data_IF_940698179253
#
_entry.id   IF_940698179253
#
_cell.length_a   1.000
_cell.length_b   1.000
_cell.length_c   1.000
_cell.angle_alpha   90.00
_cell.angle_beta   90.00
_cell.angle_gamma   90.00
#
_symmetry.space_group_name_H-M   'P 1'
#
loop_
_entity.id
_entity.type
_entity.pdbx_description
1 polymer ?
#
# COMPACT_ATOMS: atom_id res chain seq x y z
N UNK A 1 8.98 -20.17 -30.06
CA UNK A 1 10.05 -19.84 -28.98
C UNK A 1 10.67 -21.29 -28.34
N UNK A 2 12.08 -21.67 -28.55
CA UNK A 2 11.93 -22.94 -27.89
C UNK A 2 13.12 -22.74 -27.16
N UNK A 3 12.31 -22.88 -25.43
CA UNK A 3 12.93 -22.71 -24.18
C UNK A 3 14.44 -23.33 -24.24
N UNK A 4 15.11 -22.52 -23.62
CA UNK A 4 16.75 -23.12 -23.54
C UNK A 4 16.72 -24.43 -23.10
N UNK A 5 17.16 -25.31 -23.13
CA UNK A 5 17.15 -26.73 -22.93
C UNK A 5 18.13 -26.60 -21.53
N UNK A 6 17.55 -27.24 -20.54
CA UNK A 6 17.99 -27.04 -19.14
C UNK A 6 19.87 -27.74 -19.26
N UNK A 7 20.81 -27.43 -20.02
CA UNK A 7 21.82 -27.61 -18.92
C UNK A 7 22.73 -27.21 -18.03
N UNK A 8 21.57 -26.40 -17.39
CA UNK A 8 21.77 -26.54 -16.24
C UNK A 8 21.51 -27.57 -14.96
N UNK A 9 22.98 -27.78 -14.60
CA UNK A 9 23.42 -29.15 -13.52
C UNK A 9 22.78 -28.26 -11.85
N UNK A 10 21.92 -27.54 -12.04
CA UNK A 10 21.95 -26.94 -10.71
C UNK A 10 20.22 -26.08 -11.30
N UNK A 11 19.36 -26.09 -9.67
CA UNK A 11 18.37 -25.57 -9.75
C UNK A 11 18.81 -23.47 -9.90
N UNK A 12 19.77 -23.50 -9.25
CA UNK A 12 20.65 -22.04 -8.79
C UNK A 12 20.97 -21.56 -10.02
N UNK A 13 20.80 -22.02 -11.45
CA UNK A 13 21.15 -21.43 -12.93
C UNK A 13 19.93 -20.86 -13.35
N UNK A 14 18.86 -21.38 -12.45
CA UNK A 14 17.45 -20.93 -13.41
C UNK A 14 17.17 -19.56 -12.41
N UNK A 15 17.01 -18.64 -13.63
CA UNK A 15 16.50 -16.96 -13.34
C UNK A 15 15.45 -17.04 -12.81
N UNK A 16 14.43 -17.85 -13.35
CA UNK A 16 12.98 -17.41 -12.41
C UNK A 16 13.06 -17.81 -10.71
N UNK A 17 14.05 -18.85 -10.61
CA UNK A 17 13.94 -19.43 -9.33
C UNK A 17 14.89 -18.52 -8.73
N UNK A 18 15.76 -17.86 -9.11
CA UNK A 18 16.39 -16.67 -8.35
C UNK A 18 15.76 -15.49 -8.15
N UNK A 19 15.12 -14.83 -9.27
CA UNK A 19 14.16 -13.78 -9.28
C UNK A 19 12.87 -14.20 -7.77
N UNK A 20 12.37 -15.46 -7.76
CA UNK A 20 11.72 -16.02 -6.74
C UNK A 20 12.72 -15.92 -5.63
N UNK A 21 13.64 -15.86 -5.25
CA UNK A 21 14.85 -15.87 -4.02
C UNK A 21 14.60 -14.62 -3.58
N UNK A 22 15.09 -13.41 -4.40
CA UNK A 22 15.64 -12.16 -4.06
C UNK A 22 14.17 -11.55 -4.06
N UNK A 23 13.00 -11.77 -3.73
CA UNK A 23 11.47 -11.30 -3.12
C UNK A 23 11.99 -11.33 -1.78
N UNK A 24 11.00 -9.94 -1.70
CA UNK A 24 11.08 -9.99 -0.12
C UNK A 24 9.78 -10.68 0.67
N UNK A 25 8.67 -10.45 -0.52
CA UNK A 25 7.38 -11.12 -0.19
C UNK A 25 6.99 -12.06 -1.02
N UNK A 26 6.08 -13.00 -0.76
CA UNK A 26 5.09 -14.09 -1.30
C UNK A 26 5.03 -13.61 -2.97
N UNK A 27 5.54 -13.97 -4.11
CA UNK A 27 4.92 -13.24 -5.45
C UNK A 27 3.27 -13.03 -5.46
N UNK A 28 2.57 -12.43 -5.44
CA UNK A 28 1.23 -12.33 -6.37
C UNK A 28 0.95 -13.18 -7.27
N UNK A 29 -0.44 -14.20 -7.17
CA UNK A 29 -1.14 -14.48 -7.61
C UNK A 29 -0.43 -16.18 -7.28
N UNK A 30 0.33 -16.41 -6.80
CA UNK A 30 1.18 -17.85 -6.00
C UNK A 30 -0.23 -18.74 -5.47
N UNK A 31 -0.35 -20.00 -6.18
CA UNK A 31 -1.44 -20.77 -5.87
C UNK A 31 -1.04 -21.61 -4.44
N UNK A 32 -2.56 -21.92 -4.03
CA UNK A 32 -2.30 -22.73 -3.00
C UNK A 32 -1.28 -23.85 -3.51
N UNK A 33 -0.67 -24.65 -2.32
CA UNK A 33 -0.72 -25.74 -2.32
C UNK A 33 -1.24 -27.10 -2.69
N UNK A 34 -1.96 -27.67 -3.95
CA UNK A 34 -2.57 -28.76 -3.88
C UNK A 34 -2.42 -30.02 -2.92
N UNK A 35 -3.18 -30.30 -2.80
CA UNK A 35 -3.41 -31.83 -2.33
C UNK A 35 -3.28 -33.07 -3.31
N UNK A 36 -2.57 -33.88 -3.18
CA UNK A 36 -2.64 -35.31 -3.90
C UNK A 36 -3.99 -36.33 -3.45
N UNK A 37 -4.13 -37.26 -3.64
CA UNK A 37 -5.33 -38.33 -3.99
C UNK A 37 -5.17 -38.72 -2.57
N UNK A 38 -3.82 -38.55 -1.93
CA UNK A 38 -3.63 -39.00 -0.29
C UNK A 38 -3.74 -38.24 -0.05
N UNK A 39 -4.01 -36.88 0.31
CA UNK A 39 -4.23 -35.56 0.94
C UNK A 39 -2.77 -35.31 1.43
N UNK A 40 -2.01 -35.08 0.54
CA UNK A 40 -0.55 -35.04 0.71
C UNK A 40 -0.09 -33.37 0.25
N UNK A 41 0.20 -32.45 0.67
CA UNK A 41 1.06 -31.58 -0.23
C UNK A 41 2.47 -31.89 -1.13
N UNK A 42 2.64 -31.53 -2.18
CA UNK A 42 3.84 -31.39 -2.80
C UNK A 42 4.62 -30.46 -3.02
N UNK A 43 5.47 -29.90 -1.90
CA UNK A 43 6.52 -29.16 -1.41
C UNK A 43 7.38 -28.91 -2.98
N UNK A 44 7.31 -28.12 -3.66
CA UNK A 44 8.20 -27.75 -4.62
C UNK A 44 9.96 -28.19 -4.72
N UNK A 45 11.27 -28.44 -5.55
CA UNK A 45 12.68 -28.23 -5.01
C UNK A 45 12.65 -27.15 -5.11
N UNK A 46 13.49 -26.75 -4.34
CA UNK A 46 13.65 -25.33 -3.81
C UNK A 46 12.88 -23.78 -2.75
N UNK A 47 12.15 -24.91 -2.79
CA UNK A 47 10.87 -23.85 -2.73
C UNK A 47 11.23 -23.74 -1.11
N UNK A 48 10.83 -22.16 -0.88
CA UNK A 48 10.87 -21.67 0.52
C UNK A 48 10.08 -20.76 1.04
N UNK A 49 8.98 -20.90 0.68
CA UNK A 49 8.19 -19.84 1.03
C UNK A 49 6.99 -20.38 1.26
N UNK A 50 5.85 -20.27 2.30
CA UNK A 50 5.09 -21.20 2.62
C UNK A 50 3.38 -20.59 1.88
N UNK A 51 3.06 -21.43 1.67
CA UNK A 51 1.85 -21.10 0.56
C UNK A 51 0.37 -21.67 1.32
N UNK A 52 0.70 -22.01 2.99
CA UNK A 52 -0.38 -22.62 3.26
C UNK A 52 -1.76 -21.38 3.60
N UNK A 53 -2.86 -21.67 3.61
CA UNK A 53 -3.75 -20.14 3.88
C UNK A 53 -4.38 -20.25 4.91
N UNK A 54 -3.88 -19.64 5.54
CA UNK A 54 -4.10 -18.86 7.52
C UNK A 54 -5.73 -18.02 7.17
N UNK A 55 -7.04 -19.00 8.04
CA UNK A 55 -7.99 -18.38 8.18
C UNK A 55 -8.56 -17.82 6.55
N UNK A 56 -8.62 -19.35 5.27
CA UNK A 56 -8.80 -18.91 4.31
C UNK A 56 -9.01 -17.26 3.42
N UNK A 57 -7.70 -16.95 3.89
CA UNK A 57 -8.11 -15.28 3.42
C UNK A 57 -6.80 -14.68 3.02
N UNK A 58 -5.50 -15.44 4.15
CA UNK A 58 -4.25 -14.75 3.70
C UNK A 58 -3.35 -15.85 3.78
N UNK A 59 -2.08 -16.05 3.31
CA UNK A 59 -1.28 -16.96 2.86
C UNK A 59 0.02 -16.74 3.82
N UNK A 60 0.38 -18.01 4.53
CA UNK A 60 1.33 -17.94 5.71
C UNK A 60 2.73 -16.94 5.24
N UNK A 61 3.13 -15.99 5.89
CA UNK A 61 4.30 -14.86 5.47
C UNK A 61 5.62 -15.47 5.88
N UNK A 62 5.74 -16.90 6.41
CA UNK A 62 6.93 -17.60 6.79
C UNK A 62 7.92 -17.90 5.61
N UNK A 63 8.63 -17.37 5.46
CA UNK A 63 10.17 -18.01 4.81
C UNK A 63 11.04 -18.28 5.51
N UNK A 64 11.48 -19.72 4.78
CA UNK A 64 12.68 -20.72 5.82
C UNK A 64 13.90 -20.69 4.75
N UNK A 65 15.06 -21.03 5.18
CA UNK A 65 16.11 -21.22 4.35
C UNK A 65 16.32 -22.46 3.59
N UNK A 66 15.20 -23.70 4.09
CA UNK A 66 15.58 -25.39 3.36
C UNK A 66 14.12 -25.04 3.24
N UNK A 67 13.73 -26.39 1.96
CA UNK A 67 12.77 -27.10 1.77
C UNK A 67 12.50 -28.29 3.17
N UNK A 68 13.78 -28.62 3.67
CA UNK A 68 13.09 -29.40 4.96
C UNK A 68 12.35 -28.54 5.78
N UNK A 69 12.95 -27.49 6.18
CA UNK A 69 12.74 -26.60 7.35
C UNK A 69 10.83 -26.26 6.72
N UNK A 70 10.37 -26.22 5.67
CA UNK A 70 9.41 -25.28 4.84
C UNK A 70 8.39 -26.55 5.19
N UNK A 71 9.07 -27.75 4.87
CA UNK A 71 8.11 -29.33 5.57
C UNK A 71 7.81 -29.47 7.02
N UNK A 72 8.68 -28.87 7.24
CA UNK A 72 8.83 -29.02 9.31
C UNK A 72 7.84 -27.85 9.60
N UNK A 73 7.97 -26.81 9.07
CA UNK A 73 7.00 -25.50 9.28
C UNK A 73 5.49 -25.98 8.86
N UNK A 74 5.34 -26.53 7.95
CA UNK A 74 3.91 -26.74 7.40
C UNK A 74 3.54 -27.83 7.78
N UNK A 75 3.97 -28.60 8.28
CA UNK A 75 3.49 -29.97 9.27
C UNK A 75 3.01 -29.16 10.59
N UNK A 76 3.83 -28.72 11.27
CA UNK A 76 3.52 -28.28 12.55
C UNK A 76 2.81 -27.04 12.63
N UNK A 77 2.95 -26.30 12.15
CA UNK A 77 2.08 -25.01 12.35
C UNK A 77 0.83 -24.75 11.63
N UNK A 78 0.29 -25.75 10.27
CA UNK A 78 -0.55 -25.45 9.40
C UNK A 78 -1.21 -27.03 9.40
N UNK A 79 -0.69 -28.11 10.29
CA UNK A 79 -1.16 -29.48 10.21
C UNK A 79 -1.32 -30.09 9.24
N UNK A 80 0.02 -30.04 7.78
CA UNK A 80 -0.50 -29.98 6.88
C UNK A 80 0.31 -31.60 6.31
N UNK A 81 -0.39 -32.59 5.59
CA UNK A 81 0.67 -33.85 5.22
C UNK A 81 1.60 -33.32 4.27
N UNK A 82 2.97 -33.49 4.20
CA UNK A 82 3.85 -33.46 3.32
C UNK A 82 3.81 -35.01 2.36
N UNK A 83 4.26 -35.14 1.28
CA UNK A 83 4.43 -36.29 0.04
C UNK A 83 5.62 -35.99 0.45
N UNK A 84 6.43 -37.69 0.22
CA UNK A 84 7.60 -37.94 0.21
C UNK A 84 8.61 -37.53 -0.72
N UNK A 85 9.36 -36.86 -0.59
CA UNK A 85 10.41 -36.19 -1.76
C UNK A 85 11.19 -37.36 -2.03
N UNK A 86 11.16 -37.83 -3.63
CA UNK A 86 12.13 -38.47 -4.31
C UNK A 86 13.61 -38.09 -4.47
N UNK A 87 13.27 -37.16 -4.74
CA UNK A 87 14.75 -36.07 -5.19
C UNK A 87 15.75 -35.84 -3.92
N UNK A 88 16.09 -35.80 -2.79
CA UNK A 88 16.74 -35.96 -1.89
C UNK A 88 18.22 -35.98 -1.87
N UNK A 89 18.76 -36.09 -3.12
CA UNK A 89 20.27 -35.76 -3.70
C UNK A 89 20.51 -35.18 -5.17
N UNK A 90 20.17 -35.82 -6.59
CA UNK A 90 20.36 -35.40 -7.74
C UNK A 90 19.17 -35.40 -8.25
N UNK A 91 18.21 -34.55 -8.63
CA UNK A 91 16.86 -34.61 -9.24
C UNK A 91 17.38 -34.46 -10.63
N UNK A 92 16.66 -35.71 -11.35
CA UNK A 92 16.78 -35.78 -13.01
C UNK A 92 16.57 -34.47 -13.95
N UNK A 93 16.91 -34.16 -14.75
CA UNK A 93 17.08 -33.30 -15.94
C UNK A 93 15.24 -33.08 -16.16
N UNK A 94 14.55 -33.90 -16.48
CA UNK A 94 13.10 -33.66 -16.98
C UNK A 94 12.35 -33.18 -15.00
N UNK A 95 12.50 -34.02 -14.12
CA UNK A 95 12.48 -33.03 -12.95
C UNK A 95 12.84 -31.71 -12.77
N UNK A 96 13.88 -31.58 -13.29
CA UNK A 96 14.78 -29.97 -13.19
C UNK A 96 13.67 -28.98 -14.31
N UNK A 97 13.29 -29.67 -15.07
CA UNK A 97 12.42 -28.56 -16.21
C UNK A 97 11.36 -28.17 -15.62
N UNK A 98 10.23 -29.51 -15.34
CA UNK A 98 9.52 -29.15 -14.17
C UNK A 98 9.43 -28.41 -13.28
N UNK A 99 10.37 -28.13 -12.29
CA UNK A 99 10.99 -27.04 -11.48
C UNK A 99 11.25 -25.50 -11.76
N UNK A 100 11.59 -25.99 -13.43
CA UNK A 100 11.73 -24.15 -13.89
C UNK A 100 10.70 -24.22 -14.06
N UNK A 101 9.73 -24.45 -14.84
CA UNK A 101 8.64 -24.13 -15.33
C UNK A 101 7.53 -24.08 -14.19
N UNK A 102 7.32 -24.33 -13.13
CA UNK A 102 6.85 -23.97 -11.92
C UNK A 102 7.04 -22.74 -11.15
N UNK A 103 8.42 -22.09 -11.62
CA UNK A 103 8.95 -20.83 -10.70
C UNK A 103 9.19 -20.00 -12.18
N UNK A 104 9.10 -20.69 -13.26
CA UNK A 104 8.30 -19.31 -14.23
C UNK A 104 7.19 -19.17 -14.67
N UNK A 105 6.27 -20.06 -14.29
CA UNK A 105 4.60 -19.28 -14.02
C UNK A 105 4.28 -18.62 -12.87
N UNK A 106 5.11 -18.55 -11.68
CA UNK A 106 4.84 -18.38 -10.81
C UNK A 106 5.32 -16.58 -11.04
N UNK A 107 6.72 -16.22 -11.68
CA UNK A 107 7.17 -15.23 -12.14
C UNK A 107 6.17 -14.38 -12.93
N UNK A 108 6.23 -15.15 -13.98
CA UNK A 108 5.14 -14.39 -15.23
C UNK A 108 4.04 -14.18 -14.44
N UNK A 109 3.47 -15.16 -13.71
CA UNK A 109 1.61 -14.50 -12.83
C UNK A 109 1.82 -13.11 -12.28
N UNK A 110 2.99 -13.40 -11.45
CA UNK A 110 3.24 -12.07 -10.48
C UNK A 110 3.50 -10.94 -11.28
N UNK A 111 4.48 -10.81 -12.82
CA UNK A 111 5.19 -9.37 -13.26
C UNK A 111 3.91 -9.19 -14.22
N UNK A 112 2.70 -10.40 -14.39
CA UNK A 112 1.79 -9.87 -15.32
C UNK A 112 0.72 -9.06 -14.21
N UNK A 113 0.27 -9.49 -12.94
CA UNK A 113 -0.61 -8.74 -11.56
C UNK A 113 0.49 -7.35 -11.00
N UNK A 114 1.55 -7.18 -11.65
CA UNK A 114 2.05 -6.36 -10.78
C UNK A 114 2.32 -5.11 -11.51
N UNK A 115 2.47 -5.27 -13.27
CA UNK A 115 2.17 -4.51 -14.37
C UNK A 115 0.70 -4.18 -14.14
N UNK A 116 -0.30 -4.87 -13.62
CA UNK A 116 -1.75 -4.65 -13.57
C UNK A 116 -2.36 -3.18 -12.90
N UNK A 117 -1.62 -3.68 -11.65
CA UNK A 117 -1.69 -3.21 -10.31
C UNK A 117 -0.75 -1.38 -10.01
N UNK A 118 0.05 -1.41 -11.63
CA UNK A 118 0.81 -0.49 -11.63
C UNK A 118 0.24 0.53 -12.21
N UNK A 119 -0.27 -0.04 -13.50
CA UNK A 119 -1.26 0.75 -14.41
C UNK A 119 -2.67 1.43 -13.55
N UNK A 120 -3.27 0.53 -12.67
CA UNK A 120 -4.25 1.07 -11.85
C UNK A 120 -4.12 2.08 -10.98
N UNK A 121 -2.57 2.03 -10.68
CA UNK A 121 -1.83 3.47 -9.43
C UNK A 121 -1.15 4.64 -10.31
N UNK A 122 -0.69 4.29 -11.16
CA UNK A 122 -0.39 5.79 -12.41
C UNK A 122 -1.84 6.07 -12.59
N UNK A 123 -2.77 5.44 -13.30
CA UNK A 123 -4.28 5.61 -13.36
C UNK A 123 -5.04 6.99 -11.76
N UNK A 124 -5.05 6.30 -10.92
CA UNK A 124 -5.90 6.57 -9.44
C UNK A 124 -4.85 8.06 -9.41
N UNK A 125 -3.77 7.80 -9.67
CA UNK A 125 -2.65 9.34 -9.34
C UNK A 125 -2.89 10.00 -10.44
N UNK A 126 -2.73 9.87 -11.75
CA UNK A 126 -3.92 11.10 -12.68
C UNK A 126 -4.85 11.86 -12.12
N UNK A 127 -5.94 11.17 -11.87
CA UNK A 127 -7.33 11.30 -11.08
C UNK A 127 -7.07 12.28 -9.86
N UNK A 128 -6.03 12.17 -8.92
CA UNK A 128 -6.01 12.64 -7.83
C UNK A 128 -5.62 13.90 -8.21
N UNK A 129 -4.23 14.76 -9.17
CA UNK A 129 -4.19 15.68 -10.00
C UNK A 129 -4.92 16.11 -10.17
N UNK A 130 -5.88 15.77 -11.27
CA UNK A 130 -6.75 16.19 -12.33
C UNK A 130 -7.53 16.46 -11.33
N UNK A 131 -8.09 16.10 -10.26
CA UNK A 131 -9.14 16.45 -8.84
C UNK A 131 -8.60 17.51 -8.58
N UNK A 132 -7.58 17.69 -8.28
CA UNK A 132 -6.93 18.73 -7.02
C UNK A 132 -6.42 20.05 -8.23
N UNK A 133 -6.42 20.09 -9.32
CA UNK A 133 -6.25 20.87 -10.59
C UNK A 133 -7.70 21.44 -10.75
N UNK A 134 -8.66 20.72 -10.50
CA UNK A 134 -9.94 21.23 -10.44
C UNK A 134 -10.29 22.10 -9.13
N UNK A 135 -9.99 21.60 -7.95
CA UNK A 135 -10.31 22.25 -6.91
C UNK A 135 -9.82 23.68 -7.21
N UNK A 136 -8.33 23.54 -7.27
CA UNK A 136 -7.26 25.03 -7.64
C UNK A 136 -8.06 25.85 -8.49
N UNK A 137 -8.91 25.30 -9.61
CA UNK A 137 -9.35 26.48 -10.51
C UNK A 137 -10.50 26.79 -10.83
N UNK A 138 -11.19 26.28 -9.40
CA UNK A 138 -12.92 27.11 -9.09
C UNK A 138 -12.08 28.07 -7.74
N UNK A 139 -10.51 27.81 -7.39
CA UNK A 139 -10.44 28.99 -5.81
C UNK A 139 -9.86 30.20 -7.31
N UNK A 140 -10.91 31.32 -7.31
CA UNK A 140 -10.66 32.42 -8.16
C UNK A 140 -9.02 32.93 -8.02
N UNK A 141 -8.16 33.35 -8.51
CA UNK A 141 -6.85 34.37 -8.03
C UNK A 141 -8.02 35.28 -7.35
N UNK A 142 -7.08 35.65 -6.19
CA UNK A 142 -7.55 36.88 -5.46
C UNK A 142 -6.80 37.93 -6.31
N UNK A 143 -8.17 38.76 -7.04
CA UNK A 143 -7.40 39.94 -7.82
C UNK A 143 -7.10 40.90 -6.64
N UNK A 144 -6.12 41.21 -6.51
CA UNK A 144 -5.28 42.42 -5.90
C UNK A 144 -5.94 43.17 -6.34
N UNK A 145 -7.47 43.84 -6.60
CA UNK A 145 -7.80 44.87 -7.19
C UNK A 145 -8.79 46.01 -6.44
N UNK A 146 -7.95 45.82 -5.22
CA UNK A 146 -8.74 46.85 -4.40
C UNK A 146 -7.67 47.88 -3.75
N UNK A 147 -7.46 49.53 -3.81
CA UNK A 147 -6.56 49.73 -2.97
C UNK A 147 -7.28 49.74 -1.81
N UNK A 148 -6.83 49.22 -0.98
CA UNK A 148 -7.27 49.39 0.35
C UNK A 148 -6.97 50.53 1.14
N UNK A 149 -8.16 51.29 1.44
CA UNK A 149 -7.85 52.21 2.80
C UNK A 149 -7.48 51.49 3.37
N UNK A 150 -6.65 52.05 4.30
CA UNK A 150 -6.07 51.41 5.85
C UNK A 150 -7.32 50.84 6.71
N UNK A 151 -7.49 49.98 7.28
CA UNK A 151 -7.74 49.59 8.26
C UNK A 151 -9.04 48.50 7.98
N UNK A 152 -9.33 47.98 6.52
CA UNK A 152 -10.50 47.39 6.20
C UNK A 152 -9.64 46.10 5.70
N UNK A 153 -8.43 45.49 5.40
CA UNK A 153 -7.75 44.34 5.24
C UNK A 153 -7.62 43.92 6.61
N UNK A 154 -8.06 42.44 6.76
CA UNK A 154 -7.27 41.53 6.82
C UNK A 154 -8.29 40.43 7.35
N UNK A 155 -9.08 40.29 7.51
CA UNK A 155 -10.06 38.75 7.37
C UNK A 155 -10.34 38.38 6.53
N UNK A 156 -10.70 38.57 5.69
CA UNK A 156 -11.18 37.83 4.73
C UNK A 156 -9.55 37.26 3.47
N UNK A 157 -8.99 37.81 4.18
CA UNK A 157 -7.68 37.62 3.06
C UNK A 157 -6.67 36.77 4.35
N UNK A 158 -7.08 36.31 5.44
CA UNK A 158 -6.66 35.61 6.29
C UNK A 158 -7.21 34.19 6.02
N UNK A 159 -8.99 34.45 6.02
CA UNK A 159 -9.44 33.85 5.69
C UNK A 159 -8.83 32.60 4.52
N UNK A 160 -8.49 33.37 3.36
CA UNK A 160 -8.33 32.73 2.01
C UNK A 160 -6.77 32.09 2.40
N UNK A 161 -6.13 32.39 3.07
CA UNK A 161 -4.77 31.76 3.55
C UNK A 161 -4.93 30.71 4.20
N UNK A 162 -5.80 30.77 5.13
CA UNK A 162 -5.84 29.37 6.12
C UNK A 162 -6.50 28.56 5.51
N UNK A 163 -7.35 28.70 4.62
CA UNK A 163 -8.32 27.36 3.35
C UNK A 163 -7.26 26.83 2.56
N UNK A 164 -6.53 27.65 2.14
CA UNK A 164 -5.36 27.54 0.76
C UNK A 164 -4.24 26.61 1.65
N UNK A 165 -3.93 26.66 2.74
CA UNK A 165 -3.09 25.72 4.01
C UNK A 165 -4.04 24.49 4.26
N UNK A 166 -5.25 24.39 3.63
CA UNK A 166 -5.97 23.23 4.64
C UNK A 166 -6.68 23.14 5.91
N UNK A 167 -6.49 24.07 6.26
CA UNK A 167 -7.18 25.01 7.82
C UNK A 167 -8.73 25.52 8.06
N UNK A 168 -9.48 24.23 8.51
CA UNK A 168 -10.82 24.98 8.79
C UNK A 168 -10.79 26.31 9.12
N UNK A 169 -11.44 27.21 8.94
CA UNK A 169 -11.30 28.74 9.25
C UNK A 169 -12.90 28.47 10.11
N UNK A 170 -12.59 29.77 11.74
CA UNK A 170 -13.64 29.27 12.68
C UNK A 170 -15.12 29.70 12.21
N UNK A 171 -14.78 30.95 11.05
CA UNK A 171 -16.07 31.53 10.35
C UNK A 171 -17.06 31.08 9.95
N UNK A 172 -16.86 29.66 9.56
CA UNK A 172 -17.80 29.00 8.81
C UNK A 172 -19.03 28.23 9.75
N UNK A 173 -18.81 28.62 11.26
CA UNK A 173 -19.15 27.84 12.06
C UNK A 173 -20.41 28.84 13.15
N UNK A 174 -19.67 30.34 12.84
CA UNK A 174 -19.95 31.53 13.21
C UNK A 174 -21.18 31.97 12.29
N UNK A 175 -21.22 31.79 10.96
CA UNK A 175 -22.44 31.93 9.69
C UNK A 175 -23.23 31.12 9.89
N UNK A 176 -23.17 29.97 10.28
CA UNK A 176 -24.59 28.81 10.44
C UNK A 176 -25.03 29.50 11.73
N UNK A 177 -24.60 29.45 12.73
CA UNK A 177 -25.56 29.84 14.24
C UNK A 177 -25.30 31.13 14.36
N UNK A 178 -25.03 32.14 13.84
CA UNK A 178 -25.59 33.58 13.94
C UNK A 178 -25.69 34.06 12.44
N UNK A 179 -27.17 34.04 11.96
CA UNK A 179 -27.90 34.59 11.03
C UNK A 179 -27.75 35.92 11.11
N UNK A 180 -27.34 37.01 11.18
CA UNK A 180 -27.72 38.77 11.39
C UNK A 180 -26.35 39.11 11.84
N UNK A 181 -25.67 38.76 12.25
CA UNK A 181 -24.63 39.80 12.96
C UNK A 181 -23.50 39.98 11.46
N UNK A 182 -23.52 41.09 11.46
CA UNK A 182 -22.76 41.96 9.89
C UNK A 182 -21.65 42.24 10.70
N UNK A 183 -20.99 42.00 11.54
CA UNK A 183 -19.37 42.55 11.48
C UNK A 183 -19.15 41.09 12.70
N UNK A 184 -17.99 40.60 12.37
CA UNK A 184 -17.38 39.55 12.96
C UNK A 184 -16.25 40.24 13.71
N UNK A 185 -16.75 40.73 15.30
CA UNK A 185 -15.56 41.58 15.79
C UNK A 185 -14.30 40.79 16.28
N UNK A 186 -13.33 40.36 15.76
CA UNK A 186 -12.23 39.78 15.98
C UNK A 186 -11.02 41.15 16.98
N UNK A 187 -11.69 40.35 18.32
CA UNK A 187 -10.85 41.69 19.37
C UNK A 187 -9.18 40.81 19.12
N UNK A 188 -8.67 41.89 18.69
CA UNK A 188 -6.84 41.28 19.59
C UNK A 188 -7.41 41.60 21.25
N UNK A 189 -7.17 40.61 22.30
CA UNK A 189 -6.78 40.79 23.40
C UNK A 189 -6.31 41.92 23.76
N UNK A 190 -6.56 43.11 23.78
CA UNK A 190 -6.10 43.50 25.24
C UNK A 190 -6.48 43.58 26.32
N UNK A 191 -5.48 42.90 27.10
CA UNK A 191 -5.75 42.63 28.67
C UNK A 191 -6.65 43.35 29.22
N UNK A 192 -7.87 43.14 29.86
CA UNK A 192 -9.66 44.02 30.33
C UNK A 192 -10.57 44.15 29.21
N UNK A 193 -11.23 43.08 29.23
CA UNK A 193 -12.58 43.65 29.54
C UNK A 193 -13.66 41.95 29.70
N UNK A 194 -13.75 41.49 31.32
CA UNK A 194 -14.97 40.11 31.30
C UNK A 194 -16.05 40.74 30.40
N UNK A 195 -16.09 39.68 29.60
CA UNK A 195 -17.41 39.62 28.67
C UNK A 195 -17.27 38.54 28.00
N UNK A 196 -18.56 37.36 28.18
CA UNK A 196 -18.73 36.57 27.60
C UNK A 196 -19.01 35.97 25.95
N UNK A 197 -18.01 36.11 24.92
CA UNK A 197 -18.81 35.34 23.96
C UNK A 197 -17.48 34.70 22.54
N UNK A 198 -17.48 33.46 22.44
CA UNK A 198 -17.24 32.31 21.68
C UNK A 198 -15.44 32.65 21.75
N UNK A 199 -14.90 32.06 23.02
CA UNK A 199 -13.67 31.07 23.15
C UNK A 199 -13.39 29.62 23.16
N UNK A 200 -13.64 29.01 21.85
CA UNK A 200 -13.12 27.78 22.07
C UNK A 200 -12.30 27.76 21.83
N UNK A 201 -11.36 27.53 22.89
CA UNK A 201 -10.20 27.07 23.46
C UNK A 201 -9.63 25.98 22.20
N UNK A 202 -8.58 25.98 21.19
CA UNK A 202 -7.95 24.98 20.93
C UNK A 202 -6.71 24.99 21.79
N UNK A 203 -6.06 24.34 22.80
CA UNK A 203 -4.72 24.30 23.10
C UNK A 203 -4.45 23.48 22.38
N UNK A 204 -2.64 23.81 21.73
CA UNK A 204 -1.55 22.29 21.32
C UNK A 204 -0.64 22.70 21.72
N UNK A 205 -0.59 21.72 22.22
CA UNK A 205 0.58 21.19 23.17
C UNK A 205 1.79 20.60 21.51
N UNK A 206 2.78 20.86 21.67
CA UNK A 206 3.78 20.87 20.51
C UNK A 206 4.95 20.25 21.31
N UNK A 207 4.97 18.95 21.27
CA UNK A 207 6.20 18.32 21.46
C UNK A 207 5.91 17.00 20.78
N UNK A 208 7.31 16.77 20.41
CA UNK A 208 7.54 15.69 19.16
C UNK A 208 7.83 15.40 18.10
#
# INVERSE_FOLDING_TARGET
MVPPSPGAGSINNFVPYLRYLNRLAMPLGVELWEEDDAGKINIMFGERRCRANIGGRVLCSTVVSTRGALKTHAVKQHGMTVAVSENMGKPSGPYLQTVWEFYHNIMDKHDLLAAAEHRIDQEQARLRVAAQAAVNAQMAPVRHGVRARAGQLHLGKMNNVLHALGYQVPCVNCSANFANTRICHFYEDNDNLEDDSCLSRVHWDLEG
#
